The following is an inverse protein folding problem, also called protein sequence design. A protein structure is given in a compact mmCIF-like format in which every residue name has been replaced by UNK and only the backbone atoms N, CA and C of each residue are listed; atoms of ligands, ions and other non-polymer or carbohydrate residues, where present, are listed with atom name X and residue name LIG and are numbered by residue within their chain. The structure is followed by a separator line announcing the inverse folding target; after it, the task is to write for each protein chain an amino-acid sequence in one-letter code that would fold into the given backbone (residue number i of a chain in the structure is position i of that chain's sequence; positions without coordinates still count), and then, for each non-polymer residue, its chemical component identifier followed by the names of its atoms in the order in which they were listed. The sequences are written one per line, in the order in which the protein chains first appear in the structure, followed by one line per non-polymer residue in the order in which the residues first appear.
data_IF_413714614113
#
_entry.id   IF_413714614113
#
_cell.length_a   1.000
_cell.length_b   1.000
_cell.length_c   1.000
_cell.angle_alpha   90.00
_cell.angle_beta   90.00
_cell.angle_gamma   90.00
#
_symmetry.space_group_name_H-M   'P 1'
#
loop_
_entity.id
_entity.type
_entity.pdbx_description
1 polymer ?
#
# COMPACT_ATOMS: atom_id res chain seq x y z
N UNK A 1 -17.57 17.55 -4.08
CA UNK A 1 -17.12 16.63 -4.79
C UNK A 1 -15.66 15.76 -5.09
N UNK A 2 -15.05 16.72 -6.12
CA UNK A 2 -14.27 16.53 -6.40
C UNK A 2 -13.26 16.33 -5.25
N UNK A 3 -13.13 16.86 -4.61
CA UNK A 3 -11.98 16.63 -3.08
C UNK A 3 -12.37 15.50 -2.60
N UNK A 4 -13.59 15.53 -2.30
CA UNK A 4 -14.01 13.75 -1.82
C UNK A 4 -12.95 12.52 -2.61
N UNK A 5 -13.14 12.58 -3.94
CA UNK A 5 -12.58 11.60 -4.83
C UNK A 5 -11.39 11.95 -4.72
N UNK A 6 -10.70 12.96 -4.82
CA UNK A 6 -8.84 13.02 -4.53
C UNK A 6 -8.62 12.21 -3.51
N UNK A 7 -8.93 13.53 -2.65
CA UNK A 7 -8.84 12.45 -1.37
C UNK A 7 -8.98 10.68 -1.27
N UNK A 8 -10.09 10.40 -1.78
CA UNK A 8 -10.48 8.74 -1.72
C UNK A 8 -9.14 7.91 -2.99
N UNK A 9 -8.98 8.64 -3.57
CA UNK A 9 -8.12 8.25 -4.92
C UNK A 9 -6.22 7.78 -4.14
N UNK A 10 -6.02 9.37 -3.82
CA UNK A 10 -4.70 9.73 -3.20
C UNK A 10 -4.16 8.34 -1.73
N UNK A 11 -5.29 8.42 -1.00
CA UNK A 11 -5.44 7.41 -0.47
C UNK A 11 -5.63 5.75 -0.77
N UNK A 12 -6.04 5.63 -1.64
CA UNK A 12 -6.31 4.26 -1.58
C UNK A 12 -5.35 3.61 -2.17
N UNK A 13 -4.68 4.92 -3.97
CA UNK A 13 -3.40 4.48 -4.79
C UNK A 13 -1.87 4.35 -4.16
N UNK A 14 -2.02 5.39 -2.67
CA UNK A 14 -0.50 5.13 -2.14
C UNK A 14 -0.40 3.88 -1.30
N UNK A 15 -1.62 3.62 -1.05
CA UNK A 15 -1.57 2.75 0.26
C UNK A 15 -1.62 0.87 -0.51
N UNK A 16 -2.04 0.90 -1.75
CA UNK A 16 -1.95 0.40 -2.43
C UNK A 16 -0.48 -0.30 -3.41
N UNK A 17 0.02 0.61 -3.47
CA UNK A 17 1.43 0.52 -3.78
C UNK A 17 1.85 0.16 -2.68
N UNK A 18 1.83 0.73 -1.88
CA UNK A 18 2.87 0.03 -0.35
C UNK A 18 2.70 -1.16 0.04
N UNK A 19 1.41 -1.88 -0.13
CA UNK A 19 1.30 -3.40 0.06
C UNK A 19 1.57 -4.11 -1.19
N UNK A 20 1.91 -3.48 -2.10
CA UNK A 20 2.20 -4.29 -3.45
C UNK A 20 3.74 -4.60 -3.02
N UNK A 21 4.81 -3.22 -3.07
CA UNK A 21 5.88 -3.09 -2.11
C UNK A 21 6.24 -3.90 -1.25
N UNK A 22 5.59 -3.88 -0.08
CA UNK A 22 5.98 -4.76 1.29
C UNK A 22 5.95 -6.19 0.76
N UNK A 23 4.53 -6.60 0.01
CA UNK A 23 4.32 -8.19 -0.23
C UNK A 23 5.48 -8.94 -1.53
N UNK A 24 5.66 -7.97 -2.25
CA UNK A 24 6.89 -8.11 -3.04
C UNK A 24 8.22 -8.16 -2.12
N UNK A 25 8.93 -7.46 -1.50
CA UNK A 25 9.82 -7.33 -0.69
C UNK A 25 10.03 -8.82 0.22
N UNK A 26 8.92 -8.78 0.79
CA UNK A 26 8.61 -10.09 1.49
C UNK A 26 8.86 -11.82 0.86
N UNK A 27 8.01 -11.76 -0.16
CA UNK A 27 8.11 -12.51 -1.26
C UNK A 27 8.67 -13.12 -2.02
N UNK A 28 9.77 -12.13 -2.28
CA UNK A 28 10.67 -12.43 -3.41
C UNK A 28 12.14 -13.26 -2.85
N UNK A 29 12.51 -14.24 -3.15
CA UNK A 29 13.47 -15.42 -2.39
C UNK A 29 14.59 -14.78 -2.82
N UNK A 30 15.77 -14.71 -1.78
CA UNK A 30 16.56 -14.07 -1.50
C UNK A 30 17.66 -15.44 -2.61
N UNK A 31 17.62 -16.55 -2.80
CA UNK A 31 18.01 -17.46 -3.86
C UNK A 31 18.13 -16.80 -5.80
N UNK A 32 16.78 -16.70 -5.78
CA UNK A 32 16.18 -16.01 -6.89
C UNK A 32 16.91 -14.57 -7.26
N UNK A 33 17.24 -13.72 -6.55
CA UNK A 33 17.92 -12.56 -6.52
C UNK A 33 19.38 -12.46 -6.93
N UNK A 34 19.89 -13.96 -5.93
CA UNK A 34 21.60 -14.10 -6.28
C UNK A 34 21.77 -14.61 -7.50
N UNK A 35 20.86 -15.21 -8.49
CA UNK A 35 20.55 -15.63 -9.51
C UNK A 35 20.74 -14.33 -10.61
N UNK A 36 19.37 -13.53 -10.44
CA UNK A 36 19.58 -12.33 -11.21
C UNK A 36 20.81 -11.58 -11.04
N UNK A 37 21.09 -11.48 -9.85
CA UNK A 37 22.22 -10.59 -9.34
C UNK A 37 23.52 -11.02 -10.88
N UNK A 38 23.88 -12.45 -10.39
CA UNK A 38 24.94 -12.58 -11.47
C UNK A 38 24.43 -12.89 -12.93
N UNK A 39 23.37 -12.72 -13.13
CA UNK A 39 22.94 -12.31 -14.54
C UNK A 39 22.98 -10.68 -14.56
N UNK A 40 23.86 -9.85 -14.26
CA UNK A 40 24.11 -9.05 -14.38
C UNK A 40 22.87 -7.77 -13.86
N UNK A 41 21.78 -8.20 -13.64
CA UNK A 41 20.62 -6.77 -12.95
C UNK A 41 21.06 -6.49 -11.61
N UNK A 42 21.49 -5.26 -11.79
CA UNK A 42 21.98 -4.56 -10.92
C UNK A 42 20.73 -4.37 -9.86
N UNK A 43 19.55 -4.08 -10.24
CA UNK A 43 18.17 -4.17 -9.53
C UNK A 43 17.92 -5.17 -7.83
N UNK A 44 18.89 -6.59 -8.68
CA UNK A 44 18.78 -7.52 -7.41
C UNK A 44 19.88 -7.19 -6.71
N UNK A 45 20.66 -6.65 -6.86
CA UNK A 45 21.94 -6.07 -5.77
C UNK A 45 21.59 -5.40 -4.73
N UNK A 46 20.68 -4.30 -4.82
CA UNK A 46 19.33 -3.41 -4.12
C UNK A 46 18.56 -3.74 -3.31
N UNK A 47 17.96 -5.03 -4.08
CA UNK A 47 16.74 -5.70 -3.18
C UNK A 47 17.19 -6.60 -2.24
N UNK A 48 19.05 -6.93 -2.34
CA UNK A 48 19.36 -8.03 -1.74
C UNK A 48 19.83 -7.16 -0.45
N UNK A 49 20.17 -5.63 -0.95
CA UNK A 49 21.19 -4.86 0.79
C UNK A 49 19.72 -4.36 1.10
N UNK A 50 18.84 -4.14 0.56
CA UNK A 50 17.40 -4.13 0.87
C UNK A 50 16.57 -5.54 1.94
N UNK A 51 16.74 -6.30 1.90
CA UNK A 51 16.27 -7.46 2.81
C UNK A 51 17.39 -7.80 3.90
N UNK A 52 18.90 -7.46 3.56
CA UNK A 52 19.48 -7.83 4.55
C UNK A 52 19.32 -6.72 6.14
N UNK A 53 18.80 -5.96 5.94
CA UNK A 53 18.09 -5.23 6.71
C UNK A 53 16.70 -4.72 6.66
N UNK A 54 16.03 -5.53 6.31
CA UNK A 54 14.36 -5.46 5.85
C UNK A 54 13.73 -4.73 7.15
N UNK A 55 13.87 -4.64 8.26
CA UNK A 55 12.77 -3.65 8.86
C UNK A 55 13.07 -1.77 8.51
N UNK A 56 14.20 -1.83 8.01
CA UNK A 56 14.49 -0.04 7.48
C UNK A 56 13.10 0.07 6.72
N UNK A 57 13.22 -0.87 5.00
CA UNK A 57 12.43 -0.21 4.04
C UNK A 57 10.38 -0.63 4.60
N UNK A 58 10.52 -1.85 5.48
CA UNK A 58 9.50 -2.20 5.92
C UNK A 58 8.55 -1.47 6.89
N UNK A 59 9.69 -0.71 8.15
CA UNK A 59 8.43 0.32 8.42
C UNK A 59 8.56 1.45 8.08
N UNK A 60 9.35 2.02 6.66
CA UNK A 60 8.97 2.99 5.70
C UNK A 60 7.74 2.80 5.20
N UNK A 61 7.82 1.94 4.97
CA UNK A 61 6.63 1.26 3.73
C UNK A 61 5.20 1.97 4.94
N UNK A 62 4.84 0.68 5.86
CA UNK A 62 4.21 0.30 6.77
C UNK A 62 3.72 2.05 7.49
N UNK A 63 5.13 2.99 7.96
CA UNK A 63 4.80 4.11 7.96
C UNK A 63 3.96 5.08 7.03
N UNK A 64 4.44 5.02 5.75
CA UNK A 64 3.48 5.70 4.65
C UNK A 64 2.09 5.45 4.73
N UNK A 65 2.42 4.05 4.46
CA UNK A 65 0.84 3.34 4.49
C UNK A 65 -0.41 3.73 5.57
N UNK A 66 0.49 4.09 6.86
CA UNK A 66 -0.03 4.35 7.95
C UNK A 66 -1.24 5.63 7.84
N UNK A 67 0.62 6.65 7.28
CA UNK A 67 0.29 8.49 6.96
C UNK A 67 -1.21 8.29 5.95
N UNK A 68 -1.19 7.37 4.55
CA UNK A 68 -1.91 7.62 3.63
C UNK A 68 -2.97 6.77 3.89
N UNK A 69 -3.39 5.82 4.76
CA UNK A 69 -4.89 5.72 5.56
C UNK A 69 -5.36 6.98 6.53
N UNK A 70 -4.27 7.17 6.96
CA UNK A 70 -5.05 8.13 8.41
C UNK A 70 -5.58 9.68 7.47
N UNK A 71 -4.77 10.40 6.84
CA UNK A 71 -4.76 11.21 5.91
C UNK A 71 -6.09 11.03 5.20
N UNK A 72 -5.96 10.26 4.42
CA UNK A 72 -7.03 9.82 3.26
C UNK A 72 -8.42 9.44 4.12
N UNK A 73 -8.58 8.83 4.74
CA UNK A 73 -10.08 8.89 6.01
C UNK A 73 -10.18 9.96 6.69
N UNK A 74 -9.52 10.81 7.11
CA UNK A 74 -9.77 12.22 7.64
C UNK A 74 -9.87 13.06 6.50
N UNK A 75 -9.63 13.16 4.95
CA UNK A 75 -10.13 14.02 3.98
C UNK A 75 -11.33 13.44 3.61
N UNK A 76 -11.09 12.27 3.73
CA UNK A 76 -12.75 11.90 2.79
C UNK A 76 -14.23 11.89 4.12
N UNK A 77 -14.04 11.22 5.05
CA UNK A 77 -14.55 11.79 5.93
C UNK A 77 -14.74 13.20 6.34
N UNK A 78 -13.66 14.10 6.49
CA UNK A 78 -14.49 15.74 6.63
C UNK A 78 -14.57 16.28 5.33
N UNK A 79 -14.70 15.97 3.73
CA UNK A 79 -15.82 15.92 2.82
C UNK A 79 -17.17 15.21 2.69
N UNK A 80 -16.90 14.17 3.45
CA UNK A 80 -18.21 13.52 3.65
C UNK A 80 -19.40 14.14 4.35
N UNK A 81 -18.81 14.57 5.96
CA UNK A 81 -19.65 15.09 6.23
C UNK A 81 -20.07 16.68 5.92
N UNK A 82 -19.07 17.66 4.97
CA UNK A 82 -19.63 18.81 4.18
C UNK A 82 -20.62 18.31 3.42
N UNK A 83 -20.91 17.32 2.85
CA UNK A 83 -21.74 16.87 1.52
C UNK A 83 -23.34 16.46 1.97
N UNK A 84 -23.01 15.31 2.76
CA UNK A 84 -24.22 14.17 2.91
C UNK A 84 -24.38 14.29 4.30
N UNK A 85 -23.98 15.35 5.68
CA UNK A 85 -24.15 15.63 6.58
C UNK A 85 -24.01 14.75 7.32
N UNK A 86 -23.89 15.07 9.00
CA UNK A 86 -23.07 13.66 10.30
C UNK A 86 -24.15 12.94 10.44
N UNK A 87 -25.13 12.84 9.77
CA UNK A 87 -26.18 11.30 9.91
C UNK A 87 -25.47 10.24 9.13
N UNK A 88 -25.06 10.82 8.06
CA UNK A 88 -24.20 9.84 6.93
C UNK A 88 -22.73 9.59 7.66
N UNK A 89 -21.97 10.34 8.47
CA UNK A 89 -20.40 9.73 8.74
C UNK A 89 -20.48 8.50 9.23
N UNK A 90 -20.91 7.30 10.17
CA UNK A 90 -20.65 6.54 10.33
C UNK A 90 -20.81 5.39 9.29
N UNK A 91 -21.85 5.55 8.86
CA UNK A 91 -21.86 4.68 7.70
C UNK A 91 -20.78 4.57 6.31
N UNK A 92 -20.42 6.07 6.27
CA UNK A 92 -19.08 6.28 5.25
C UNK A 92 -17.95 5.54 5.58
N UNK A 93 -17.46 5.91 6.99
CA UNK A 93 -16.61 5.57 7.87
C UNK A 93 -16.11 4.29 7.68
N UNK A 94 -17.89 3.26 8.20
CA UNK A 94 -17.66 1.72 7.80
C UNK A 94 -17.48 1.01 6.48
N UNK A 95 -18.09 1.91 5.16
CA UNK A 95 -17.82 1.45 3.92
C UNK A 95 -16.54 1.78 3.87
N UNK A 96 -15.89 3.01 3.89
CA UNK A 96 -14.66 2.87 4.03
C UNK A 96 -13.43 2.50 4.29
N UNK A 97 -13.51 2.07 5.87
CA UNK A 97 -12.45 1.16 6.47
C UNK A 97 -12.83 0.06 5.44
N UNK A 98 -14.01 -0.49 5.37
CA UNK A 98 -14.04 -2.21 4.70
C UNK A 98 -13.14 -1.56 3.06
N UNK A 99 -13.07 -0.76 1.80
CA UNK A 99 -12.73 -0.70 1.13
C UNK A 99 -11.23 -0.32 1.20
N UNK A 100 -10.78 0.22 2.02
CA UNK A 100 -9.64 0.55 2.46
C UNK A 100 -8.01 -1.07 2.89
N UNK A 101 -9.40 -1.68 3.97
CA UNK A 101 -8.76 -3.01 4.21
C UNK A 101 -8.72 -4.13 2.82
N UNK A 102 -9.79 -3.90 1.94
CA UNK A 102 -10.04 -5.19 1.02
C UNK A 102 -9.25 -4.36 -0.41
N UNK A 103 -9.18 -3.23 -0.69
CA UNK A 103 -8.75 -2.98 -1.68
C UNK A 103 -7.03 -2.61 -1.60
N UNK A 104 -7.23 -2.38 -0.86
CA UNK A 104 -5.45 -1.54 -0.03
C UNK A 104 -4.59 -2.49 0.26
N UNK A 105 -5.32 -3.24 1.13
CA UNK A 105 -4.52 -4.52 1.87
C UNK A 105 -4.30 -5.55 0.86
N UNK A 106 -5.57 -6.32 1.83
CA UNK A 106 -5.75 -7.52 1.34
C UNK A 106 -5.62 -8.18 -0.02
N UNK A 107 -6.33 -7.12 -1.43
CA UNK A 107 -5.97 -7.59 -2.49
C UNK A 107 -4.33 -7.46 -3.25
N UNK A 108 -3.92 -6.38 -2.72
CA UNK A 108 -2.58 -5.56 -3.07
C UNK A 108 -1.61 -6.49 -2.50
N UNK A 109 -1.28 -7.27 -1.67
CA UNK A 109 -0.71 -8.02 -0.75
C UNK A 109 -0.67 -9.82 -1.31
N UNK A 110 -2.18 -10.10 -1.30
CA UNK A 110 -2.10 -10.99 -2.41
C UNK A 110 -1.16 -11.10 -4.42
N UNK A 111 -1.72 -10.10 -4.23
CA UNK A 111 -1.24 -9.54 -6.25
C UNK A 111 0.12 -9.73 -5.87
N UNK A 112 1.04 -9.17 -4.82
CA UNK A 112 2.35 -9.27 -4.83
C UNK A 112 3.17 -10.47 -4.56
N UNK A 113 2.21 -11.00 -3.23
CA UNK A 113 3.13 -12.46 -2.85
C UNK A 113 2.76 -13.64 -3.99
N UNK A 114 1.33 -13.19 -5.01
CA UNK A 114 1.61 -14.37 -5.94
C UNK A 114 2.51 -14.03 -7.36
N UNK A 115 2.39 -12.72 -7.50
CA UNK A 115 3.05 -12.42 -8.99
C UNK A 115 4.56 -11.20 -8.50
N UNK A 116 4.96 -11.82 -7.75
CA UNK A 116 6.57 -11.00 -7.33
C UNK A 116 7.72 -10.89 -8.41
N UNK A 117 7.15 -12.43 -9.12
CA UNK A 117 8.29 -12.62 -10.42
C UNK A 117 8.25 -11.78 -11.40
N UNK A 118 6.86 -11.39 -11.78
CA UNK A 118 6.78 -10.50 -13.17
C UNK A 118 6.26 -8.86 -12.82
N UNK A 119 6.18 -8.38 -11.21
CA UNK A 119 6.22 -7.11 -10.89
C UNK A 119 7.80 -6.55 -10.61
#
# INVERSE_FOLDING_TARGET
MIALFAYLFLALFVSFLCSIMEAVLLSTPQSFLIVKHKNGKLWAKALIDLKHNIDKPLSAILSLNTVAHTVGAAGVGAQAVKIFGEASFGIISAILTVLILVLTEIIPKTIGAKYWRDL
#
